data_IF_153917267739
#
_entry.id   IF_153917267739
#
_cell.length_a   1.000
_cell.length_b   1.000
_cell.length_c   1.000
_cell.angle_alpha   90.00
_cell.angle_beta   90.00
_cell.angle_gamma   90.00
#
_symmetry.space_group_name_H-M   'P 1'
#
loop_
_entity.id
_entity.type
_entity.pdbx_description
1 polymer ?
#
# COMPACT_ATOMS: atom_id res chain seq x y z
N UNK A 1 3.05 -1.14 13.14
CA UNK A 1 3.57 0.02 11.95
C UNK A 1 3.12 1.72 12.44
N UNK A 2 3.81 2.40 12.34
CA UNK A 2 3.79 3.77 12.77
C UNK A 2 2.72 4.36 11.17
N UNK A 3 2.48 5.76 11.44
CA UNK A 3 2.04 6.34 9.95
C UNK A 3 3.99 7.01 9.13
N UNK A 4 4.98 6.81 10.43
CA UNK A 4 5.96 7.57 9.58
C UNK A 4 6.64 5.58 8.49
N UNK A 5 6.71 4.71 8.97
CA UNK A 5 6.69 3.54 8.23
C UNK A 5 5.52 3.33 7.13
N UNK A 6 4.14 3.75 6.87
CA UNK A 6 3.44 4.06 5.94
C UNK A 6 4.08 5.20 4.97
N UNK A 7 4.12 6.12 5.43
CA UNK A 7 5.25 6.67 3.87
C UNK A 7 5.84 6.03 3.31
N UNK A 8 6.89 5.32 4.13
CA UNK A 8 7.90 4.52 3.19
C UNK A 8 7.17 3.30 2.62
N UNK A 9 6.45 2.67 2.62
CA UNK A 9 5.31 1.93 1.85
C UNK A 9 4.86 2.08 0.67
N UNK A 10 4.37 3.81 0.61
CA UNK A 10 4.39 4.24 -0.42
C UNK A 10 5.31 4.65 -1.55
N UNK A 11 6.75 4.82 -0.83
CA UNK A 11 7.59 5.11 -1.89
C UNK A 11 8.02 3.40 -2.32
N UNK A 12 7.71 2.51 -1.69
CA UNK A 12 8.05 1.26 -1.88
C UNK A 12 7.15 0.86 -2.88
N UNK A 13 5.52 0.75 -2.89
CA UNK A 13 5.41 0.38 -3.49
C UNK A 13 5.32 1.19 -5.46
N UNK A 14 5.78 2.77 -5.15
CA UNK A 14 6.11 3.44 -6.21
C UNK A 14 7.39 2.61 -6.96
N UNK A 15 8.42 2.40 -6.22
CA UNK A 15 9.64 1.68 -6.68
C UNK A 15 9.12 0.32 -7.45
N UNK A 16 7.97 -0.34 -6.81
CA UNK A 16 7.78 -1.60 -7.73
C UNK A 16 7.06 -1.24 -8.50
N UNK A 17 6.18 -0.32 -8.98
CA UNK A 17 5.54 -0.13 -10.15
C UNK A 17 6.53 0.65 -11.04
N UNK A 18 7.27 1.09 -10.54
CA UNK A 18 8.34 1.75 -11.56
C UNK A 18 8.96 0.49 -12.65
N UNK A 19 9.69 -0.27 -11.48
CA UNK A 19 10.60 -1.40 -11.82
C UNK A 19 9.48 -2.21 -12.53
N UNK A 20 8.18 -2.55 -12.87
CA UNK A 20 7.48 -3.62 -13.31
C UNK A 20 6.47 -2.99 -14.71
N UNK A 21 6.63 -1.44 -15.04
CA UNK A 21 6.32 -0.96 -16.13
C UNK A 21 4.51 -0.73 -15.54
N UNK A 22 4.13 -0.43 -14.36
CA UNK A 22 3.21 -0.41 -13.95
C UNK A 22 2.10 -2.01 -14.19
N UNK A 23 2.93 -2.52 -14.05
CA UNK A 23 2.41 -4.12 -13.66
C UNK A 23 2.40 -4.75 -14.62
N UNK A 24 2.67 -4.45 -15.93
CA UNK A 24 2.73 -4.54 -17.07
C UNK A 24 3.59 -5.15 -17.82
N UNK A 25 2.63 -6.77 -18.18
CA UNK A 25 3.42 -8.11 -18.33
C UNK A 25 4.03 -7.53 -19.82
N UNK A 26 5.55 -8.11 -19.98
CA UNK A 26 6.29 -8.16 -21.07
C UNK A 26 5.44 -9.09 -22.13
N UNK A 27 5.69 -9.39 -23.82
CA UNK A 27 5.48 -9.97 -24.58
C UNK A 27 5.91 -11.30 -24.34
N UNK A 28 5.44 -12.09 -24.20
CA UNK A 28 5.82 -13.77 -24.23
C UNK A 28 5.55 -14.70 -23.07
N UNK A 29 5.65 -12.96 -21.58
CA UNK A 29 5.67 -13.70 -20.20
C UNK A 29 5.04 -14.59 -19.77
N UNK A 30 5.72 -15.90 -19.29
CA UNK A 30 5.43 -17.40 -19.02
C UNK A 30 4.14 -17.26 -17.68
N UNK A 31 3.95 -18.32 -17.32
CA UNK A 31 2.37 -17.93 -16.31
C UNK A 31 3.62 -18.05 -15.08
N UNK A 32 4.69 -18.12 -14.51
CA UNK A 32 5.02 -17.84 -13.46
C UNK A 32 5.25 -16.31 -13.10
N UNK A 33 5.58 -15.62 -13.82
CA UNK A 33 5.44 -14.12 -14.32
C UNK A 33 4.30 -13.37 -14.42
N UNK A 34 2.95 -13.75 -15.15
CA UNK A 34 1.78 -13.72 -14.59
C UNK A 34 1.26 -13.87 -13.50
N UNK A 35 1.47 -14.69 -12.77
CA UNK A 35 1.08 -15.29 -11.61
C UNK A 35 1.82 -14.35 -10.43
N UNK A 36 2.61 -13.83 -10.34
CA UNK A 36 3.73 -12.76 -9.69
C UNK A 36 3.02 -11.49 -9.82
N UNK A 37 3.08 -10.96 -11.01
CA UNK A 37 2.34 -9.67 -11.25
C UNK A 37 0.54 -9.45 -10.69
N UNK A 38 -0.01 -10.75 -11.22
CA UNK A 38 -1.44 -10.80 -10.36
C UNK A 38 -1.38 -10.74 -8.72
N UNK A 39 -0.19 -11.37 -8.36
CA UNK A 39 0.38 -11.48 -6.55
C UNK A 39 0.18 -10.13 -6.67
N UNK A 40 1.31 -9.69 -6.51
CA UNK A 40 1.80 -8.20 -7.24
C UNK A 40 0.78 -6.94 -6.72
N UNK A 41 -0.39 -7.05 -7.63
CA UNK A 41 -1.48 -6.52 -7.65
C UNK A 41 -2.30 -6.33 -6.52
N UNK A 42 -2.93 -6.89 -6.31
CA UNK A 42 -3.40 -8.45 -5.03
C UNK A 42 -2.59 -7.53 -3.49
N UNK A 43 -1.83 -7.92 -3.32
CA UNK A 43 -0.67 -7.34 -2.28
C UNK A 43 -0.96 -6.19 -2.29
N UNK A 44 -0.39 -4.68 -3.38
CA UNK A 44 -0.46 -3.97 -3.21
C UNK A 44 -1.89 -2.94 -2.79
N UNK A 45 -2.82 -3.64 -3.74
CA UNK A 45 -4.52 -2.85 -3.43
C UNK A 45 -5.09 -3.52 -1.73
N UNK A 46 -4.68 -4.35 -1.33
CA UNK A 46 -4.22 -4.98 0.00
C UNK A 46 -3.91 -4.07 1.14
N UNK A 47 -2.21 -4.30 0.91
CA UNK A 47 -1.66 -2.91 1.44
C UNK A 47 -2.17 -1.43 1.78
N UNK A 48 -2.62 -0.85 0.62
CA UNK A 48 -3.24 -0.20 0.99
C UNK A 48 -4.56 0.51 1.25
N UNK A 49 -5.32 -0.95 1.31
CA UNK A 49 -6.31 -1.03 2.03
C UNK A 49 -6.59 -1.21 3.80
N UNK A 50 -5.51 -1.88 4.15
CA UNK A 50 -4.90 -1.95 5.15
C UNK A 50 -4.03 -0.73 5.91
N UNK A 51 -3.24 0.36 5.09
CA UNK A 51 -2.79 1.62 5.68
C UNK A 51 -3.99 2.41 5.48
N UNK A 52 -5.35 2.54 4.98
CA UNK A 52 -6.37 3.49 4.90
C UNK A 52 -7.04 2.95 6.26
N UNK A 53 -7.50 1.87 6.29
CA UNK A 53 -7.98 1.37 7.69
C UNK A 53 -7.54 1.62 8.80
N UNK A 54 -5.64 1.69 9.07
CA UNK A 54 -4.98 2.18 10.04
C UNK A 54 -5.13 3.73 10.62
N UNK A 55 -4.85 4.65 9.57
CA UNK A 55 -4.73 5.84 9.25
C UNK A 55 -6.16 6.66 9.52
N UNK A 56 -7.51 6.22 8.96
CA UNK A 56 -8.49 6.92 8.92
C UNK A 56 -9.54 6.17 10.68
N UNK A 57 -8.62 4.75 10.40
CA UNK A 57 -10.37 4.41 11.34
C UNK A 57 -9.57 4.10 12.72
N UNK A 58 -8.46 3.22 12.67
CA UNK A 58 -7.88 2.87 14.08
C UNK A 58 -7.10 4.08 14.70
N UNK A 59 -6.71 4.60 14.25
CA UNK A 59 -5.30 5.51 14.99
C UNK A 59 -5.88 6.65 15.14
N UNK A 60 -6.96 7.34 14.59
CA UNK A 60 -8.16 8.44 15.59
C UNK A 60 -8.49 8.19 16.70
N UNK A 61 -9.09 6.81 17.10
CA UNK A 61 -9.26 6.13 17.97
C UNK A 61 -8.52 6.37 19.53
N UNK A 62 -6.94 6.28 18.97
CA UNK A 62 -6.37 6.33 20.40
C UNK A 62 -5.45 7.83 20.27
N UNK A 63 -5.95 8.67 19.47
CA UNK A 63 -5.58 9.85 19.48
C UNK A 63 -5.80 10.65 20.30
N UNK A 64 -5.16 11.63 21.42
CA UNK A 64 -6.34 12.18 22.51
C UNK A 64 -6.49 13.22 21.65
N UNK A 65 -8.17 13.07 21.97
CA UNK A 65 -9.04 14.52 21.86
C UNK A 65 -8.83 15.14 21.69
N UNK A 66 -8.41 16.16 20.99
CA UNK A 66 -8.07 18.05 21.45
C UNK A 66 -9.17 18.27 22.07
N UNK A 67 -9.55 18.01 23.05
CA UNK A 67 -10.86 18.88 23.87
C UNK A 67 -10.01 20.27 24.56
N UNK A 68 -10.53 21.03 23.54
CA UNK A 68 -9.79 22.38 23.91
C UNK A 68 -10.76 23.46 22.91
N UNK A 69 -11.89 23.48 23.58
CA UNK A 69 -12.82 24.41 23.49
C UNK A 69 -14.55 24.55 23.84
N UNK A 70 -14.54 24.99 25.37
CA UNK A 70 -15.46 26.02 26.33
C UNK A 70 -15.00 26.47 26.90
#
# INVERSE_FOLDING_TARGET
VMRADHDNHDREVAEIRRLTHDLTLPEGACRTWTALYEGLAEFITDLNAHIRLENEVLFPQFEPKNTAHV
#
